data_IF_892109860072
#
_entry.id   IF_892109860072
#
_cell.length_a   1.000
_cell.length_b   1.000
_cell.length_c   1.000
_cell.angle_alpha   90.00
_cell.angle_beta   90.00
_cell.angle_gamma   90.00
#
_symmetry.space_group_name_H-M   'P 1'
#
loop_
_entity.id
_entity.type
_entity.pdbx_description
1 polymer ?
#
# COMPACT_ATOMS: atom_id res chain seq x y z
N UNK A 1 -12.19 -19.61 -13.16
CA UNK A 1 -10.45 -19.35 -13.49
C UNK A 1 -9.52 -18.86 -12.30
N UNK A 2 -8.72 -19.82 -12.51
CA UNK A 2 -7.59 -19.71 -11.37
C UNK A 2 -7.15 -17.83 -11.50
N UNK A 3 -7.23 -17.46 -10.37
CA UNK A 3 -6.69 -16.09 -10.00
C UNK A 3 -5.52 -16.67 -9.74
N UNK A 4 -4.39 -16.05 -10.43
CA UNK A 4 -2.92 -16.08 -10.45
C UNK A 4 -2.36 -14.86 -9.60
N UNK A 5 -1.76 -14.44 -8.14
CA UNK A 5 -1.05 -13.21 -8.31
C UNK A 5 0.38 -13.97 -7.82
N UNK A 6 1.45 -12.75 -8.00
CA UNK A 6 2.69 -13.17 -7.70
C UNK A 6 2.92 -11.55 -7.05
N UNK A 7 3.63 -11.81 -5.78
CA UNK A 7 4.26 -10.87 -4.94
C UNK A 7 5.55 -10.37 -5.31
N UNK A 8 6.07 -9.35 -5.28
CA UNK A 8 7.84 -8.79 -5.40
C UNK A 8 8.18 -7.67 -4.43
N UNK A 9 8.63 -8.80 -3.32
CA UNK A 9 9.14 -7.69 -2.33
C UNK A 9 10.13 -6.72 -3.31
N UNK A 10 9.79 -5.06 -2.88
CA UNK A 10 10.50 -3.83 -3.08
C UNK A 10 11.37 -3.26 -2.37
N UNK A 11 11.33 -3.34 -1.16
CA UNK A 11 11.74 -3.27 0.37
C UNK A 11 11.22 -3.31 1.64
N UNK A 12 11.53 -3.66 2.65
CA UNK A 12 11.42 -4.05 4.03
C UNK A 12 12.18 -3.31 5.14
N UNK A 13 11.70 -2.41 6.21
CA UNK A 13 12.26 -1.76 7.69
C UNK A 13 11.17 -2.26 8.26
N UNK A 14 11.75 -2.17 10.22
CA UNK A 14 11.54 -2.60 10.96
C UNK A 14 10.24 -1.89 11.06
N UNK A 15 9.67 -0.16 10.19
CA UNK A 15 8.39 0.37 10.52
C UNK A 15 7.35 -0.01 9.28
N UNK A 16 8.26 -0.22 8.02
CA UNK A 16 7.42 -0.58 6.76
C UNK A 16 7.83 -1.55 5.86
N UNK A 17 6.88 -2.12 4.42
CA UNK A 17 7.44 -2.74 3.43
C UNK A 17 6.49 -2.14 2.70
N UNK A 18 7.22 -2.86 1.38
CA UNK A 18 6.51 -2.13 0.21
C UNK A 18 6.91 -3.49 -0.90
N UNK A 19 5.64 -3.57 -1.65
CA UNK A 19 5.81 -4.46 -2.33
C UNK A 19 4.84 -4.32 -3.37
N UNK A 20 5.10 -5.09 -5.01
CA UNK A 20 3.69 -4.84 -5.94
C UNK A 20 3.15 -6.67 -5.85
N UNK A 21 2.31 -6.37 -6.01
CA UNK A 21 1.12 -7.62 -6.29
C UNK A 21 1.14 -7.52 -8.12
N UNK A 22 0.68 -8.52 -8.70
CA UNK A 22 0.70 -8.69 -9.74
C UNK A 22 -0.33 -9.83 -10.09
N UNK A 23 -1.58 -9.31 -10.01
CA UNK A 23 -2.93 -10.38 -10.43
C UNK A 23 -2.78 -10.35 -12.09
N UNK A 24 -3.10 -12.24 -12.70
CA UNK A 24 -3.37 -12.41 -13.69
C UNK A 24 -4.45 -12.52 -14.03
N UNK A 25 -5.30 -11.88 -14.83
CA UNK A 25 -6.50 -12.51 -15.66
C UNK A 25 -7.07 -12.18 -17.60
N UNK A 26 -6.92 -13.60 -17.86
CA UNK A 26 -7.60 -13.49 -19.39
C UNK A 26 -6.51 -12.90 -20.20
N UNK A 27 -5.48 -13.13 -19.59
CA UNK A 27 -4.47 -12.04 -21.07
C UNK A 27 -4.08 -10.56 -20.80
N UNK A 28 -4.73 -10.07 -19.43
CA UNK A 28 -4.50 -8.76 -18.67
C UNK A 28 -3.87 -9.12 -17.16
N UNK A 29 -2.91 -7.44 -17.29
CA UNK A 29 -1.86 -8.13 -15.87
C UNK A 29 -2.59 -6.76 -14.93
N UNK A 30 -2.99 -6.73 -13.99
CA UNK A 30 -3.23 -5.74 -12.98
C UNK A 30 -1.88 -5.59 -11.73
N UNK A 31 -1.32 -4.36 -11.70
CA UNK A 31 -0.32 -4.03 -11.13
C UNK A 31 -0.79 -3.22 -9.51
N UNK A 32 -0.30 -3.87 -8.33
CA UNK A 32 -0.76 -2.82 -7.33
C UNK A 32 0.97 -2.36 -6.70
N UNK A 33 1.64 -1.59 -6.21
CA UNK A 33 1.87 -1.03 -5.58
C UNK A 33 1.92 -1.06 -3.97
N UNK A 34 2.10 -1.69 -3.26
CA UNK A 34 1.36 -1.33 -1.67
C UNK A 34 2.36 -0.90 -1.03
N UNK A 35 2.57 -0.02 -0.27
CA UNK A 35 3.16 0.39 0.94
C UNK A 35 2.25 0.27 2.11
N UNK A 36 2.70 -0.48 3.09
CA UNK A 36 2.28 -0.62 4.96
C UNK A 36 3.20 -0.35 5.65
N UNK A 37 2.89 0.64 6.51
CA UNK A 37 3.13 1.26 7.50
C UNK A 37 2.74 2.39 8.47
N UNK A 38 3.15 2.95 9.37
CA UNK A 38 2.65 4.13 10.52
C UNK A 38 2.04 5.38 9.12
N UNK A 39 1.25 6.05 9.76
CA UNK A 39 0.71 7.41 9.01
C UNK A 39 1.75 8.38 9.91
N UNK A 40 2.25 9.76 9.48
CA UNK A 40 2.67 10.15 10.52
C UNK A 40 2.03 12.01 9.92
N UNK A 41 2.60 13.53 10.28
CA UNK A 41 1.79 14.39 9.90
C UNK A 41 2.57 14.73 8.76
N UNK A 42 1.56 15.03 7.59
CA UNK A 42 1.75 15.27 6.59
C UNK A 42 2.97 14.00 5.62
N UNK A 43 2.73 13.02 5.80
CA UNK A 43 3.68 11.82 5.28
C UNK A 43 3.49 10.48 5.89
N UNK A 44 4.49 9.18 5.43
CA UNK A 44 4.50 7.78 5.76
C UNK A 44 5.52 7.68 6.71
N UNK A 45 5.62 7.06 7.94
CA UNK A 45 6.91 6.50 8.59
C UNK A 45 6.85 5.46 8.26
N UNK A 46 8.64 5.65 7.58
CA UNK A 46 9.54 4.51 6.68
C UNK A 46 10.59 4.71 7.23
N UNK A 47 11.59 3.82 7.64
CA UNK A 47 12.69 3.98 8.06
C UNK A 47 13.72 4.74 9.23
N UNK A 48 12.32 5.02 10.55
CA UNK A 48 12.46 6.15 11.37
C UNK A 48 12.12 7.21 10.65
N UNK A 49 11.42 7.49 9.29
CA UNK A 49 11.71 8.73 8.98
C UNK A 49 10.40 9.14 8.52
N UNK A 50 9.57 10.66 8.59
CA UNK A 50 8.22 10.77 7.74
C UNK A 50 9.21 10.79 6.49
N UNK A 51 8.47 10.12 5.54
CA UNK A 51 8.78 10.48 4.34
C UNK A 51 7.35 11.21 3.47
N UNK A 52 7.67 12.05 2.53
CA UNK A 52 6.57 13.51 2.43
C UNK A 52 6.47 12.50 1.25
N UNK A 53 4.73 12.86 1.31
CA UNK A 53 4.27 12.63 -0.60
C UNK A 53 5.44 12.25 -1.72
N UNK A 54 5.86 13.57 -2.10
CA UNK A 54 6.52 13.20 -3.28
C UNK A 54 7.99 12.53 -2.70
N UNK A 55 8.99 11.97 -1.49
CA UNK A 55 9.60 10.99 -1.74
C UNK A 55 8.88 10.05 -1.93
N UNK A 56 7.52 9.70 -1.17
CA UNK A 56 7.11 8.97 -1.50
C UNK A 56 6.39 8.17 -3.19
N UNK A 57 6.28 9.77 -3.98
CA UNK A 57 5.91 9.01 -5.19
C UNK A 57 7.14 9.01 -5.62
N UNK A 58 8.47 9.58 -5.69
CA UNK A 58 9.59 9.22 -6.70
C UNK A 58 10.45 7.74 -6.35
N UNK A 59 9.97 7.33 -4.81
CA UNK A 59 10.44 6.12 -4.85
C UNK A 59 9.56 5.22 -5.77
N UNK A 60 8.19 5.03 -5.21
CA UNK A 60 7.21 4.22 -6.37
C UNK A 60 7.57 4.47 -7.97
N UNK A 61 7.76 5.67 -8.21
CA UNK A 61 8.48 5.73 -9.86
C UNK A 61 9.39 4.99 -10.05
N UNK A 62 10.74 5.04 -9.05
CA UNK A 62 11.82 4.13 -9.15
C UNK A 62 11.72 3.08 -9.26
N UNK A 63 10.47 2.06 -8.47
CA UNK A 63 10.63 0.80 -8.46
C UNK A 63 10.13 0.33 -9.36
N UNK A 64 9.00 1.04 -10.34
CA UNK A 64 7.97 0.59 -11.47
C UNK A 64 8.42 1.24 -12.74
N UNK A 65 9.44 1.11 -13.17
CA UNK A 65 10.09 2.08 -14.51
C UNK A 65 9.73 0.51 -15.71
N UNK A 66 10.06 -0.64 -15.09
CA UNK A 66 9.12 -1.64 -16.20
C UNK A 66 7.84 -2.15 -15.43
N UNK A 67 7.41 -1.67 -14.82
CA UNK A 67 5.60 -2.30 -14.35
C UNK A 67 4.56 -0.46 -14.76
N UNK A 68 3.69 -0.73 -15.65
CA UNK A 68 2.49 -0.37 -15.52
C UNK A 68 1.44 -0.13 -14.37
N UNK A 69 1.61 0.13 -13.18
CA UNK A 69 0.90 0.38 -11.96
C UNK A 69 -0.66 0.68 -12.18
N UNK A 70 -1.43 0.11 -12.26
CA UNK A 70 -2.91 0.15 -11.95
C UNK A 70 -3.26 1.03 -10.59
N UNK A 71 -2.85 0.60 -10.06
CA UNK A 71 -3.07 1.00 -8.16
C UNK A 71 -2.10 0.97 -7.42
N UNK A 72 -1.95 1.89 -6.52
CA UNK A 72 -1.10 1.90 -5.39
C UNK A 72 -1.97 2.35 -4.22
N UNK A 73 -1.71 1.12 -3.49
CA UNK A 73 -2.42 1.26 -1.84
C UNK A 73 -1.18 1.52 -0.68
N UNK A 74 -1.83 2.79 0.21
CA UNK A 74 -1.16 3.04 0.95
C UNK A 74 -2.23 2.38 2.09
N UNK A 75 -1.66 1.32 2.71
CA UNK A 75 -2.08 1.07 4.36
C UNK A 75 -1.00 1.62 5.03
N UNK A 76 -1.85 2.75 5.70
CA UNK A 76 -1.50 3.72 6.65
C UNK A 76 -2.51 4.19 7.26
N UNK A 77 -2.25 4.54 8.42
CA UNK A 77 -3.57 5.55 9.32
C UNK A 77 -3.66 7.08 9.02
N UNK A 78 -4.64 7.68 8.89
CA UNK A 78 -4.93 8.49 8.50
C UNK A 78 -4.50 9.04 6.96
N UNK A 79 -3.93 8.15 5.92
CA UNK A 79 -3.18 8.87 4.44
C UNK A 79 -4.38 9.06 3.61
N UNK A 80 -5.42 9.26 3.59
CA UNK A 80 -7.02 9.60 3.29
C UNK A 80 -7.09 11.17 4.16
N UNK A 81 -6.84 11.46 5.33
CA UNK A 81 -7.48 12.57 6.35
C UNK A 81 -7.20 13.79 5.53
N UNK A 82 -8.17 14.67 5.71
CA UNK A 82 -8.61 16.00 4.68
C UNK A 82 -8.20 15.99 2.91
N UNK A 83 -9.10 15.10 2.62
CA UNK A 83 -9.50 14.68 1.38
C UNK A 83 -8.53 14.89 0.42
N UNK A 84 -8.38 16.43 -0.67
CA UNK A 84 -7.82 16.27 -1.52
C UNK A 84 -6.22 17.08 -0.90
N UNK A 85 -5.77 17.43 0.35
CA UNK A 85 -5.14 18.05 0.64
C UNK A 85 -4.03 16.32 1.19
N UNK A 86 -4.55 15.31 1.59
CA UNK A 86 -4.17 14.15 2.06
C UNK A 86 -2.70 13.58 1.35
N UNK A 87 -2.03 12.62 2.44
CA UNK A 87 -0.65 12.08 1.81
C UNK A 87 -1.21 11.33 0.54
N UNK A 88 -2.53 10.40 0.49
CA UNK A 88 -2.65 9.88 -0.86
C UNK A 88 -3.46 10.64 -2.10
N UNK A 89 -4.07 11.78 -1.66
CA UNK A 89 -4.30 12.73 -2.86
C UNK A 89 -3.46 13.38 -3.47
N UNK A 90 -2.15 13.83 -2.88
CA UNK A 90 -0.75 14.37 -3.14
C UNK A 90 0.34 13.45 -4.41
N UNK A 91 0.34 12.39 -3.53
CA UNK A 91 0.94 10.69 -4.47
C UNK A 91 0.30 10.80 -5.68
N UNK A 92 -1.17 10.38 -5.61
CA UNK A 92 -2.31 10.66 -6.83
C UNK A 92 -2.02 11.99 -7.57
N UNK A 93 -1.66 12.88 -7.36
CA UNK A 93 -1.49 14.19 -8.49
C UNK A 93 -0.34 13.87 -9.34
N UNK A 94 0.80 13.48 -8.38
CA UNK A 94 2.31 13.24 -8.86
C UNK A 94 2.32 11.96 -10.12
N UNK A 95 1.15 10.97 -9.10
CA UNK A 95 2.11 9.85 -9.75
C UNK A 95 0.32 9.59 -11.25
N UNK A 96 0.25 9.88 -11.89
CA UNK A 96 -1.11 10.23 -12.83
C UNK A 96 -1.58 9.27 -13.37
N UNK A 97 -2.69 8.76 -13.76
CA UNK A 97 -3.72 8.11 -14.33
C UNK A 97 -3.38 6.64 -13.49
N UNK A 98 -2.79 6.15 -12.22
CA UNK A 98 -2.84 5.45 -11.39
C UNK A 98 -4.05 6.13 -10.43
N UNK A 99 -4.74 4.75 -9.86
CA UNK A 99 -5.72 4.91 -8.48
C UNK A 99 -4.76 4.42 -7.81
N UNK A 100 -4.80 5.76 -7.02
CA UNK A 100 -4.49 5.67 -5.32
C UNK A 100 -5.62 5.74 -4.19
N UNK A 101 -4.92 4.51 -3.32
CA UNK A 101 -6.36 4.40 -2.27
C UNK A 101 -5.34 4.48 -0.76
N UNK A 102 -5.75 5.25 0.23
CA UNK A 102 -5.90 6.17 1.20
C UNK A 102 -6.77 5.83 2.16
N UNK A 103 -6.77 5.97 3.62
CA UNK A 103 -7.66 5.65 4.79
C UNK A 103 -7.61 6.56 5.90
N UNK A 104 -9.15 7.19 5.76
CA UNK A 104 -9.48 8.18 6.80
C UNK A 104 -9.71 7.60 8.05
N UNK A 105 -9.06 8.05 9.27
CA UNK A 105 -8.24 7.11 10.38
C UNK A 105 -8.14 6.29 10.79
N UNK A 106 -7.91 5.45 11.43
CA UNK A 106 -7.41 4.17 11.98
C UNK A 106 -6.89 3.28 10.98
N UNK A 107 -6.32 2.62 10.35
CA UNK A 107 -6.03 1.63 9.79
C UNK A 107 -5.82 0.07 10.31
N UNK A 108 -6.13 -1.19 10.30
CA UNK A 108 -5.89 -2.23 10.52
C UNK A 108 -5.61 -3.22 9.77
N UNK A 109 -4.54 -3.91 9.14
CA UNK A 109 -4.06 -4.69 8.09
C UNK A 109 -3.46 -6.87 9.20
N UNK A 110 -4.13 -7.29 8.17
CA UNK A 110 -3.73 -8.69 8.98
C UNK A 110 -2.50 -9.38 9.09
N UNK A 111 -1.15 -7.90 8.63
CA UNK A 111 -0.17 -8.34 8.51
C UNK A 111 0.63 -7.29 9.02
N UNK A 112 1.04 -7.28 10.40
CA UNK A 112 1.98 -6.15 10.93
C UNK A 112 3.00 -5.90 10.37
N UNK A 113 3.54 -5.14 9.71
CA UNK A 113 4.87 -4.21 9.56
C UNK A 113 6.18 -5.33 10.56
N UNK A 114 5.88 -4.74 11.65
CA UNK A 114 6.61 -5.44 12.80
C UNK A 114 6.54 -7.21 12.31
N UNK A 115 5.39 -7.62 12.42
CA UNK A 115 5.42 -9.18 11.97
C UNK A 115 6.65 -9.68 10.79
N UNK A 116 5.50 -8.77 9.45
CA UNK A 116 6.89 -9.02 8.62
C UNK A 116 7.59 -8.88 8.89
N UNK A 117 8.60 -7.89 9.76
CA UNK A 117 10.01 -7.54 10.04
C UNK A 117 10.64 -8.48 10.60
N UNK A 118 10.22 -8.94 11.68
CA UNK A 118 10.60 -10.10 12.14
C UNK A 118 10.72 -11.16 11.47
N UNK A 119 9.82 -11.69 10.40
CA UNK A 119 9.75 -12.81 9.57
C UNK A 119 10.83 -12.70 9.09
N UNK A 120 11.27 -11.58 7.99
CA UNK A 120 12.19 -11.23 7.71
C UNK A 120 13.66 -11.19 7.91
N UNK A 121 13.78 -11.11 8.87
CA UNK A 121 15.04 -11.50 10.22
C UNK A 121 15.17 -12.95 10.51
N UNK A 122 14.26 -13.44 10.89
CA UNK A 122 14.11 -14.98 11.17
C UNK A 122 14.68 -15.99 10.00
N UNK A 123 14.07 -15.45 8.67
CA UNK A 123 14.39 -15.78 7.74
C UNK A 123 15.74 -15.68 7.19
N UNK A 124 16.14 -15.30 7.69
CA UNK A 124 18.07 -15.12 6.80
C UNK A 124 18.08 -13.71 6.03
N UNK A 125 16.68 -12.72 6.14
CA UNK A 125 16.90 -12.18 5.31
C UNK A 125 16.42 -12.28 3.46
N UNK A 126 15.78 -13.37 3.77
CA UNK A 126 15.30 -14.38 2.42
C UNK A 126 13.79 -13.98 1.83
N UNK A 127 13.73 -12.34 0.70
CA UNK A 127 12.90 -12.11 0.28
C UNK A 127 11.50 -12.95 -0.49
N UNK A 128 12.09 -14.25 -0.70
CA UNK A 128 11.09 -15.10 -1.29
C UNK A 128 10.23 -15.78 -0.28
N UNK A 129 11.01 -15.95 0.84
CA UNK A 129 9.96 -16.19 2.29
C UNK A 129 8.65 -14.96 2.03
N UNK A 130 9.35 -13.67 2.21
CA UNK A 130 8.31 -12.38 2.15
C UNK A 130 7.05 -12.55 1.47
N UNK A 131 7.88 -12.76 0.03
CA UNK A 131 6.82 -12.59 -0.81
C UNK A 131 5.40 -13.90 -0.98
N UNK A 132 5.80 -15.34 -0.87
CA UNK A 132 4.73 -16.06 -0.45
C UNK A 132 3.92 -16.20 0.61
N UNK A 133 4.58 -15.43 1.84
CA UNK A 133 3.74 -14.91 2.80
C UNK A 133 2.66 -13.55 2.20
N UNK A 134 3.29 -12.84 1.63
CA UNK A 134 2.29 -11.55 1.27
C UNK A 134 1.08 -12.12 0.32
N UNK A 135 1.64 -12.84 -0.76
CA UNK A 135 0.75 -13.71 -1.06
C UNK A 135 -0.46 -14.14 -0.89
N UNK A 136 -0.20 -14.86 0.52
CA UNK A 136 -1.08 -15.23 1.09
C UNK A 136 -1.83 -14.41 1.84
N UNK A 137 -1.12 -13.30 2.36
CA UNK A 137 -1.50 -12.36 3.29
C UNK A 137 -2.42 -11.22 2.87
N UNK A 138 -1.87 -10.64 1.52
CA UNK A 138 -2.83 -10.14 0.51
C UNK A 138 -4.01 -9.58 0.48
N UNK A 139 -4.81 -10.99 0.84
CA UNK A 139 -5.86 -11.12 0.31
C UNK A 139 -7.12 -11.05 1.50
N UNK A 140 -7.59 -10.31 1.33
CA UNK A 140 -8.99 -9.55 2.40
C UNK A 140 -7.59 -8.32 3.36
N UNK A 141 -6.65 -8.02 2.87
CA UNK A 141 -5.29 -7.31 3.80
C UNK A 141 -6.09 -6.43 5.06
N UNK A 142 -6.92 -6.03 4.97
CA UNK A 142 -7.60 -5.04 5.88
C UNK A 142 -8.99 -5.42 6.65
N UNK A 143 -8.86 -4.92 8.00
CA UNK A 143 -10.11 -5.06 8.72
C UNK A 143 -10.50 -4.00 9.34
N UNK A 144 -11.71 -4.21 9.20
CA UNK A 144 -12.53 -2.87 10.24
C UNK A 144 -12.98 -3.19 11.62
N UNK A 145 -12.43 -4.46 12.17
CA UNK A 145 -13.57 -5.01 13.23
C UNK A 145 -13.40 -4.32 14.03
N UNK A 146 -12.73 -3.19 14.51
CA UNK A 146 -12.75 -2.41 15.67
C UNK A 146 -11.92 -0.91 15.86
N UNK A 147 -12.53 -0.09 14.65
CA UNK A 147 -12.20 1.06 14.15
C UNK A 147 -13.42 1.86 14.15
N UNK A 148 -13.91 2.95 14.82
CA UNK A 148 -14.85 4.01 14.61
C UNK A 148 -14.18 4.90 13.46
N UNK A 149 -15.25 5.01 12.12
CA UNK A 149 -14.90 6.25 11.50
C UNK A 149 -13.58 5.82 10.38
N UNK A 150 -13.76 4.42 9.88
CA UNK A 150 -12.55 4.05 8.96
C UNK A 150 -13.34 3.87 7.56
N UNK A 151 -12.93 5.01 6.61
CA UNK A 151 -13.03 4.86 5.55
C UNK A 151 -11.81 4.36 4.12
N UNK A 152 -12.00 3.58 3.24
CA UNK A 152 -10.84 3.96 2.25
C UNK A 152 -11.88 5.16 1.26
N UNK A 153 -10.40 5.85 0.69
CA UNK A 153 -10.82 6.84 -0.08
C UNK A 153 -9.87 6.09 -1.28
N UNK A 154 -10.18 6.45 -2.21
CA UNK A 154 -9.88 6.12 -3.76
C UNK A 154 -9.45 7.62 -4.78
N UNK A 155 -8.50 7.90 -5.39
CA UNK A 155 -7.77 9.46 -5.60
C UNK A 155 -7.59 9.08 -6.97
N UNK A 156 -7.80 9.85 -7.84
CA UNK A 156 -6.92 9.85 -9.29
C UNK A 156 -6.69 11.36 -9.46
N UNK A 157 -5.53 11.38 -10.37
CA UNK A 157 -5.21 12.93 -10.63
C UNK A 157 -5.17 14.08 -9.60
N UNK A 158 -4.68 13.05 -8.44
CA UNK A 158 -5.08 14.29 -7.27
C UNK A 158 -6.68 14.85 -6.72
N UNK A 159 -7.13 13.78 -7.28
CA UNK A 159 -8.83 13.96 -7.25
C UNK A 159 -9.71 13.31 -6.34
N UNK A 160 -10.35 13.34 -5.45
CA UNK A 160 -11.28 12.11 -5.29
C UNK A 160 -12.26 11.32 -5.70
N UNK A 161 -12.23 10.19 -6.62
CA UNK A 161 -13.28 9.80 -7.33
C UNK A 161 -14.04 8.95 -6.70
N UNK A 162 -13.74 7.96 -5.95
CA UNK A 162 -15.17 7.55 -4.69
C UNK A 162 -14.19 7.39 -3.12
N UNK A 163 -14.92 6.60 -2.81
CA UNK A 163 -15.04 5.84 -1.24
C UNK A 163 -15.76 4.32 -1.46
N UNK A 164 -14.35 3.71 -0.89
CA UNK A 164 -15.07 2.22 -0.74
C UNK A 164 -15.54 2.11 0.63
N UNK A 165 -16.76 1.70 0.81
CA UNK A 165 -17.20 0.73 2.31
C UNK A 165 -16.68 -0.42 2.09
N UNK A 166 -15.63 -0.64 3.04
CA UNK A 166 -15.31 -2.20 3.21
C UNK A 166 -16.47 -3.04 3.94
N UNK A 167 -17.22 -3.73 3.50
CA UNK A 167 -17.97 -4.78 4.09
C UNK A 167 -17.12 -5.45 5.20
N UNK A 168 -17.74 -6.17 6.48
CA UNK A 168 -17.67 -6.43 7.84
C UNK A 168 -17.65 -7.94 7.01
#
# INVERSE_FOLDING_TARGET
>A
MAFTSKVQLISIYPDAHMYITSTFYDGYTINEFTVACHGGADGLLIDGHIWSPDTVAECIQSCTTVYSLHKIHILACGSANYDIASTAAKISSIIRDTEVKGYVGSVYINFRHEEVYQYYLANGNNSASIERYLERAAIGRIHTNNVNNYYCIVFKNGMMERWEALES
#
